data_IF_198266710087
#
_entry.id   IF_198266710087
#
_cell.length_a   1.000
_cell.length_b   1.000
_cell.length_c   1.000
_cell.angle_alpha   90.00
_cell.angle_beta   90.00
_cell.angle_gamma   90.00
#
_symmetry.space_group_name_H-M   'P 1'
#
loop_
_entity.id
_entity.type
_entity.pdbx_description
1 polymer ?
#
# COMPACT_ATOMS: atom_id res chain seq x y z
N UNK A 1 -2.58 10.18 -56.15
CA UNK A 1 -1.30 9.27 -56.04
C UNK A 1 -0.32 10.07 -55.60
N UNK A 2 0.03 10.50 -54.14
CA UNK A 2 1.40 10.85 -53.72
C UNK A 2 1.57 11.36 -52.23
N UNK A 3 0.71 11.78 -51.98
CA UNK A 3 0.69 12.46 -50.70
C UNK A 3 -0.21 11.88 -49.38
N UNK A 4 -0.72 10.75 -49.25
CA UNK A 4 -1.23 9.76 -48.24
C UNK A 4 -0.67 8.68 -47.99
N UNK A 5 0.36 8.14 -49.04
CA UNK A 5 0.72 6.39 -48.64
C UNK A 5 2.28 6.74 -47.24
N UNK A 6 2.57 7.82 -47.27
CA UNK A 6 3.96 8.40 -45.87
C UNK A 6 3.57 7.81 -44.66
N UNK A 7 1.74 8.07 -44.05
CA UNK A 7 1.49 8.66 -43.20
C UNK A 7 1.29 7.02 -42.26
N UNK A 8 0.66 5.79 -43.39
CA UNK A 8 -0.22 4.71 -42.99
C UNK A 8 1.18 3.61 -42.84
N UNK A 9 2.37 4.16 -43.09
CA UNK A 9 3.30 2.70 -42.71
C UNK A 9 4.16 2.86 -41.33
N UNK A 10 3.82 4.12 -40.37
CA UNK A 10 4.32 4.40 -39.12
C UNK A 10 3.42 3.72 -37.77
N UNK A 11 2.25 3.36 -38.21
CA UNK A 11 1.31 2.85 -37.16
C UNK A 11 1.38 1.29 -37.08
N UNK A 12 2.79 0.66 -37.49
CA UNK A 12 2.46 -1.12 -37.11
C UNK A 12 3.99 -1.12 -36.42
N UNK A 13 4.84 -0.45 -36.05
CA UNK A 13 5.94 -0.89 -35.24
C UNK A 13 6.07 -0.61 -34.01
N UNK A 14 5.36 -0.78 -33.15
CA UNK A 14 5.16 -0.05 -31.55
C UNK A 14 4.49 -1.21 -30.75
N UNK A 15 3.48 -2.27 -31.60
CA UNK A 15 2.85 -3.43 -30.91
C UNK A 15 3.81 -4.78 -31.18
N UNK A 16 4.79 -4.41 -31.17
CA UNK A 16 5.57 -5.87 -31.12
C UNK A 16 6.44 -6.20 -29.68
N UNK A 17 6.41 -5.22 -28.74
CA UNK A 17 7.28 -5.95 -27.46
C UNK A 17 6.81 -6.43 -26.37
N UNK A 18 5.48 -6.21 -26.30
CA UNK A 18 4.67 -6.85 -25.42
C UNK A 18 4.30 -8.24 -25.28
N UNK A 19 4.50 -9.27 -26.04
CA UNK A 19 4.39 -10.69 -26.21
C UNK A 19 4.78 -11.24 -25.14
N UNK A 20 6.31 -11.26 -25.49
CA UNK A 20 7.60 -12.28 -24.90
C UNK A 20 8.03 -12.47 -23.68
N UNK A 21 7.51 -11.47 -23.07
CA UNK A 21 7.56 -11.65 -20.98
C UNK A 21 6.75 -12.52 -20.46
N UNK A 22 5.88 -12.67 -21.06
CA UNK A 22 4.72 -13.50 -20.43
C UNK A 22 4.73 -15.17 -20.37
N UNK A 23 6.18 -15.96 -20.78
CA UNK A 23 5.89 -17.21 -21.70
C UNK A 23 6.89 -18.05 -21.38
N UNK A 24 8.18 -16.59 -20.49
CA UNK A 24 9.67 -17.55 -19.58
C UNK A 24 9.91 -17.72 -17.96
N UNK A 25 8.79 -17.54 -17.65
CA UNK A 25 8.14 -17.58 -15.94
C UNK A 25 8.27 -18.84 -15.60
N UNK A 26 7.28 -19.58 -16.35
CA UNK A 26 7.02 -20.71 -15.84
C UNK A 26 7.08 -22.20 -16.24
N UNK A 27 8.67 -22.74 -15.63
CA UNK A 27 8.99 -24.05 -15.88
C UNK A 27 10.05 -24.35 -14.21
N UNK A 28 9.34 -25.43 -13.34
CA UNK A 28 10.10 -25.92 -13.10
C UNK A 28 11.35 -26.33 -12.53
N UNK A 29 11.33 -26.19 -11.16
CA UNK A 29 12.49 -26.72 -10.35
C UNK A 29 12.20 -27.69 -9.35
N UNK A 30 11.71 -28.84 -10.21
CA UNK A 30 11.52 -30.24 -8.81
C UNK A 30 13.13 -30.94 -8.99
N UNK A 31 13.34 -30.56 -8.23
CA UNK A 31 15.16 -31.55 -8.37
C UNK A 31 14.95 -32.85 -6.91
N UNK A 32 13.78 -34.01 -7.38
CA UNK A 32 13.98 -35.24 -6.83
C UNK A 32 15.65 -35.33 -7.06
N UNK A 33 16.34 -35.98 -6.31
CA UNK A 33 17.27 -37.00 -6.67
C UNK A 33 17.30 -38.57 -5.18
N UNK A 34 16.63 -38.85 -5.73
CA UNK A 34 16.50 -40.65 -4.54
C UNK A 34 17.77 -41.45 -5.23
N UNK A 35 18.67 -41.83 -4.34
CA UNK A 35 20.22 -42.43 -4.86
C UNK A 35 20.36 -43.44 -3.49
N UNK A 36 20.37 -44.89 -3.72
CA UNK A 36 19.70 -46.07 -2.56
C UNK A 36 21.33 -46.35 -1.89
N UNK A 37 21.17 -46.26 -0.52
CA UNK A 37 21.59 -47.27 0.45
C UNK A 37 23.16 -47.50 -0.11
N UNK A 38 24.17 -48.32 1.22
CA UNK A 38 24.65 -49.32 1.38
C UNK A 38 24.72 -49.02 3.41
N UNK A 39 24.75 -50.37 3.83
CA UNK A 39 24.90 -50.32 5.33
C UNK A 39 25.96 -50.48 6.08
N UNK A 40 26.38 -50.33 7.43
CA UNK A 40 25.87 -50.12 8.41
C UNK A 40 27.05 -50.24 9.73
N UNK A 41 26.57 -50.40 10.87
CA UNK A 41 25.58 -49.82 12.06
C UNK A 41 26.39 -48.85 13.06
N UNK A 42 25.42 -48.09 13.78
CA UNK A 42 25.86 -48.08 15.32
C UNK A 42 25.36 -46.88 16.01
N UNK A 43 25.08 -47.19 17.35
CA UNK A 43 24.49 -45.31 17.80
C UNK A 43 24.39 -44.76 17.93
N UNK A 44 22.77 -44.62 18.80
CA UNK A 44 21.69 -43.46 19.06
C UNK A 44 22.86 -42.67 20.41
N UNK A 45 22.69 -41.47 20.00
CA UNK A 45 22.51 -40.78 21.54
C UNK A 45 21.08 -39.39 21.61
N UNK A 46 20.34 -39.43 22.78
CA UNK A 46 19.70 -38.65 22.50
C UNK A 46 20.02 -37.14 21.98
N UNK A 47 19.06 -36.18 21.07
CA UNK A 47 19.16 -34.69 21.26
C UNK A 47 17.78 -34.49 21.80
N UNK A 48 18.10 -33.46 22.68
CA UNK A 48 16.50 -33.00 23.08
C UNK A 48 15.91 -32.12 21.93
N UNK A 49 14.99 -32.63 21.42
CA UNK A 49 14.15 -31.64 20.44
C UNK A 49 13.72 -30.45 21.08
N UNK A 50 14.42 -29.07 21.64
CA UNK A 50 14.14 -27.72 21.82
C UNK A 50 13.30 -27.39 20.15
N UNK A 51 11.90 -27.48 20.31
CA UNK A 51 10.97 -27.12 19.38
C UNK A 51 11.73 -25.07 19.65
N UNK A 52 11.82 -24.42 18.59
CA UNK A 52 11.84 -22.98 18.39
C UNK A 52 10.76 -22.50 19.62
N UNK A 53 10.77 -22.19 20.61
CA UNK A 53 9.99 -21.45 21.33
C UNK A 53 9.78 -20.39 20.15
N UNK A 54 8.49 -20.08 19.78
CA UNK A 54 7.92 -19.36 18.81
C UNK A 54 7.79 -17.70 19.22
N UNK A 55 9.30 -17.05 18.96
CA UNK A 55 9.62 -15.62 19.87
C UNK A 55 8.49 -14.77 19.07
N UNK A 56 7.50 -14.10 20.26
CA UNK A 56 6.57 -13.34 19.95
C UNK A 56 6.62 -12.03 18.97
N UNK A 57 6.82 -12.33 17.53
CA UNK A 57 7.32 -10.85 17.41
C UNK A 57 6.66 -9.92 17.03
N UNK A 58 7.22 -8.71 17.37
CA UNK A 58 6.08 -7.66 18.26
C UNK A 58 5.62 -7.11 16.78
N UNK A 59 4.43 -7.33 17.94
CA UNK A 59 3.13 -6.41 16.81
C UNK A 59 3.44 -5.09 16.40
N UNK A 60 3.32 -4.76 15.09
CA UNK A 60 3.80 -3.12 14.93
C UNK A 60 2.06 -2.87 14.61
N UNK A 61 1.74 -1.50 15.78
CA UNK A 61 0.49 -0.83 15.09
C UNK A 61 1.10 -0.20 13.91
N UNK A 62 -0.06 -0.66 13.39
CA UNK A 62 0.29 0.60 11.94
C UNK A 62 -0.39 1.59 11.97
N UNK A 63 -1.10 1.95 13.16
CA UNK A 63 -1.64 3.27 12.92
C UNK A 63 -0.74 4.00 13.98
N UNK A 64 0.11 3.75 14.36
CA UNK A 64 1.08 4.47 14.96
C UNK A 64 2.36 5.16 14.07
N UNK A 65 2.56 3.94 13.14
CA UNK A 65 3.74 4.05 11.97
C UNK A 65 2.60 4.71 10.67
N UNK A 66 1.71 5.30 10.47
CA UNK A 66 1.13 6.41 10.01
C UNK A 66 1.03 7.97 10.62
N UNK A 67 0.57 7.83 11.68
CA UNK A 67 1.34 9.18 12.22
C UNK A 67 2.95 9.43 12.24
N UNK A 68 3.39 8.67 12.52
CA UNK A 68 4.70 8.88 12.36
C UNK A 68 5.57 9.05 10.92
N UNK A 69 4.74 8.78 9.84
CA UNK A 69 5.46 8.88 8.69
C UNK A 69 4.47 10.41 8.23
N UNK A 70 3.31 10.45 8.21
CA UNK A 70 2.36 11.57 7.93
C UNK A 70 3.15 12.74 8.80
N UNK A 71 3.43 12.89 10.19
CA UNK A 71 3.81 13.98 10.94
C UNK A 71 5.54 14.27 10.38
N UNK A 72 6.33 12.96 9.96
CA UNK A 72 7.89 13.57 9.90
C UNK A 72 8.28 13.66 7.94
N UNK A 73 6.59 13.64 7.52
CA UNK A 73 6.30 13.65 6.33
C UNK A 73 7.57 12.80 5.20
N UNK A 74 7.95 11.61 6.31
CA UNK A 74 8.29 10.16 5.39
C UNK A 74 7.27 9.31 5.38
N UNK A 75 6.74 9.51 3.71
CA UNK A 75 5.81 8.74 3.76
C UNK A 75 6.08 7.59 2.74
N UNK A 76 7.50 7.57 1.95
CA UNK A 76 7.37 6.27 1.37
C UNK A 76 7.63 5.07 2.71
N UNK A 77 8.11 5.24 3.99
CA UNK A 77 7.40 4.59 4.80
C UNK A 77 6.33 3.42 4.97
N UNK A 78 5.58 3.93 4.42
CA UNK A 78 4.25 3.49 4.15
C UNK A 78 4.40 2.52 3.48
N UNK A 79 5.21 2.24 2.19
CA UNK A 79 4.57 1.11 1.05
C UNK A 79 4.91 -0.38 2.24
N UNK A 80 5.58 -0.88 3.13
CA UNK A 80 5.46 -1.98 3.85
C UNK A 80 4.69 -2.17 4.55
N UNK A 81 3.47 -1.31 4.71
CA UNK A 81 2.61 -1.03 5.56
C UNK A 81 1.39 -1.13 4.42
N UNK A 82 1.48 -0.89 3.46
CA UNK A 82 0.16 -0.98 2.25
C UNK A 82 -0.32 -2.50 1.53
N UNK A 83 -1.84 -2.19 1.04
CA UNK A 83 -2.22 -3.54 1.00
C UNK A 83 -1.90 -3.97 -0.48
N UNK A 84 -1.26 -4.72 -1.42
CA UNK A 84 -1.05 -4.80 -2.90
C UNK A 84 -1.69 -3.35 -4.11
N UNK A 85 -3.37 -3.69 -3.36
CA UNK A 85 -4.33 -2.39 -4.13
C UNK A 85 -4.69 -1.70 -3.07
N UNK A 86 -4.73 -0.31 -3.03
CA UNK A 86 -5.22 0.19 -2.36
C UNK A 86 -6.34 1.18 -3.20
N UNK A 87 -7.20 1.69 -2.25
CA UNK A 87 -8.20 2.55 -2.96
C UNK A 87 -7.64 3.80 -2.43
N UNK A 88 -7.79 4.50 -3.46
CA UNK A 88 -7.35 6.29 -3.35
C UNK A 88 -8.25 7.33 -3.80
N UNK A 89 -8.37 7.73 -2.74
CA UNK A 89 -9.70 9.30 -3.14
C UNK A 89 -8.77 10.75 -2.46
N UNK A 90 -8.85 11.35 -3.68
CA UNK A 90 -8.44 12.56 -3.68
C UNK A 90 -9.85 13.83 -3.46
N UNK A 91 -10.17 14.50 -2.78
CA UNK A 91 -11.17 15.77 -2.77
C UNK A 91 -11.23 16.67 -3.65
N UNK A 92 -12.43 16.62 -3.90
CA UNK A 92 -12.81 17.58 -5.34
C UNK A 92 -12.48 17.17 -6.80
N UNK A 93 -11.61 15.69 -6.82
CA UNK A 93 -11.29 15.76 -8.32
C UNK A 93 -11.88 14.05 -8.71
N UNK A 94 -11.94 13.12 -7.71
CA UNK A 94 -12.21 12.18 -7.55
C UNK A 94 -11.47 11.05 -7.99
N UNK A 95 -10.03 11.38 -8.40
CA UNK A 95 -9.12 10.66 -8.32
C UNK A 95 -8.78 10.06 -7.02
N UNK A 96 -8.99 8.53 -7.13
CA UNK A 96 -8.11 8.11 -8.28
C UNK A 96 -8.39 6.46 -8.02
N UNK A 97 -9.15 5.96 -7.58
CA UNK A 97 -10.28 4.59 -7.51
C UNK A 97 -8.83 3.71 -7.01
N UNK A 98 -9.06 2.16 -7.32
CA UNK A 98 -8.13 1.44 -6.67
C UNK A 98 -6.91 1.72 -7.78
N UNK A 99 -5.60 1.65 -6.69
CA UNK A 99 -4.35 1.61 -7.88
C UNK A 99 -3.59 0.62 -7.08
N UNK A 100 -2.22 0.75 -7.36
CA UNK A 100 -1.25 -0.19 -6.97
C UNK A 100 -0.46 0.48 -5.78
N UNK A 101 -0.16 0.15 -4.49
CA UNK A 101 0.84 0.46 -3.77
C UNK A 101 1.92 1.27 -3.74
N UNK A 102 2.38 1.12 -5.15
CA UNK A 102 3.71 2.48 -5.23
C UNK A 102 3.00 3.48 -6.26
N UNK A 103 1.97 3.56 -6.87
CA UNK A 103 1.59 4.35 -7.14
C UNK A 103 0.43 5.45 -6.32
N UNK A 104 -0.14 4.28 -4.95
CA UNK A 104 -1.35 4.90 -4.05
C UNK A 104 0.43 5.60 -3.08
N UNK A 105 1.18 5.06 -2.98
CA UNK A 105 2.69 6.13 -2.21
C UNK A 105 2.91 7.60 -3.16
N UNK A 106 2.64 7.50 -4.05
CA UNK A 106 3.84 8.70 -4.94
C UNK A 106 2.00 9.69 -4.79
N UNK A 107 1.37 9.47 -4.28
CA UNK A 107 0.13 10.44 -4.32
C UNK A 107 -0.06 11.34 -2.86
N UNK A 108 0.69 10.51 -1.71
CA UNK A 108 0.90 11.40 -0.67
C UNK A 108 1.98 12.39 -0.72
N UNK A 109 2.56 12.92 -1.97
CA UNK A 109 3.16 13.78 -2.04
C UNK A 109 2.21 15.40 -2.06
N UNK A 110 0.78 14.71 -2.36
CA UNK A 110 -0.05 15.77 -2.11
C UNK A 110 0.14 16.55 -0.54
N UNK A 111 0.63 15.83 0.04
CA UNK A 111 0.64 16.04 1.67
C UNK A 111 2.03 16.87 1.53
N UNK A 112 2.54 17.52 0.62
CA UNK A 112 4.22 17.96 1.09
C UNK A 112 4.11 19.21 1.60
N UNK A 113 3.25 19.96 1.09
CA UNK A 113 2.66 21.44 1.62
C UNK A 113 2.27 21.47 3.25
N UNK A 114 1.49 20.20 3.66
CA UNK A 114 0.77 20.55 5.09
C UNK A 114 1.37 21.14 6.29
N UNK A 115 1.07 21.31 7.02
CA UNK A 115 2.42 21.46 8.69
C UNK A 115 1.36 21.56 9.79
N UNK A 116 2.00 21.06 10.87
CA UNK A 116 0.98 20.85 12.03
C UNK A 116 0.23 19.64 11.97
N UNK A 117 0.16 18.34 12.07
CA UNK A 117 -0.51 17.54 11.97
C UNK A 117 -1.59 17.19 13.27
N UNK A 118 -2.45 17.24 13.51
CA UNK A 118 -3.22 16.57 14.54
C UNK A 118 -3.96 15.16 14.15
N UNK A 119 -3.60 13.93 14.78
CA UNK A 119 -4.51 12.60 14.97
C UNK A 119 -5.52 12.71 15.96
N UNK A 120 -5.78 13.45 16.75
CA UNK A 120 -6.59 13.46 18.02
C UNK A 120 -8.31 12.94 17.47
N UNK A 121 -8.55 12.30 17.74
CA UNK A 121 -10.36 12.11 17.70
C UNK A 121 -11.10 12.88 18.33
N UNK A 122 -10.19 13.52 19.41
CA UNK A 122 -11.02 14.54 19.79
C UNK A 122 -11.18 15.91 19.74
N UNK A 123 -10.28 16.37 18.49
CA UNK A 123 -9.94 17.19 17.51
C UNK A 123 -11.81 17.48 16.96
N UNK A 124 -12.45 18.89 17.38
CA UNK A 124 -13.43 19.32 16.64
C UNK A 124 -13.77 19.15 14.86
N UNK A 125 -12.77 19.31 14.50
CA UNK A 125 -12.50 19.44 13.09
C UNK A 125 -12.68 17.61 12.67
N UNK A 126 -12.30 16.84 13.43
CA UNK A 126 -12.06 15.27 12.86
C UNK A 126 -13.79 14.69 13.81
N UNK A 127 -14.18 15.25 14.58
CA UNK A 127 -15.46 15.40 14.95
C UNK A 127 -16.45 15.37 13.89
N UNK A 128 -16.14 16.56 13.53
CA UNK A 128 -17.16 17.22 12.52
C UNK A 128 -17.08 16.26 11.49
N UNK A 129 -16.12 16.18 10.75
CA UNK A 129 -15.99 14.87 9.71
C UNK A 129 -16.40 13.85 9.64
N UNK A 130 -16.08 13.01 10.75
CA UNK A 130 -16.69 12.15 10.91
C UNK A 130 -18.67 12.02 11.09
N UNK A 131 -18.90 13.15 11.23
CA UNK A 131 -20.57 13.20 11.45
C UNK A 131 -20.90 13.57 10.16
N UNK A 132 -20.77 14.43 9.23
CA UNK A 132 -20.81 14.97 7.85
C UNK A 132 -20.10 14.11 7.11
N UNK A 133 -19.68 13.39 7.01
CA UNK A 133 -18.47 12.42 5.83
C UNK A 133 -17.87 11.01 6.38
N UNK A 134 -19.08 10.36 6.72
CA UNK A 134 -18.46 9.27 7.43
C UNK A 134 -17.95 7.76 6.94
N UNK A 135 -18.28 8.11 5.65
CA UNK A 135 -18.10 6.86 5.22
C UNK A 135 -16.47 6.93 4.71
N UNK A 136 -15.80 8.09 5.12
CA UNK A 136 -14.37 8.76 4.71
C UNK A 136 -13.61 8.95 5.66
N UNK A 137 -14.56 9.11 6.72
CA UNK A 137 -13.94 9.98 8.19
C UNK A 137 -14.65 9.32 9.63
N UNK A 138 -15.44 8.79 9.22
CA UNK A 138 -16.24 7.93 10.55
C UNK A 138 -15.36 6.85 10.85
N UNK A 139 -15.98 5.74 11.75
CA UNK A 139 -15.20 4.91 12.38
C UNK A 139 -15.11 3.59 11.62
N UNK A 140 -13.59 3.19 12.18
CA UNK A 140 -12.78 2.39 11.26
C UNK A 140 -11.37 3.19 10.22
N UNK A 141 -11.85 4.59 10.66
CA UNK A 141 -10.95 5.80 9.87
C UNK A 141 -9.57 6.24 11.04
N UNK A 142 -8.39 6.35 10.70
CA UNK A 142 -7.77 6.62 11.26
C UNK A 142 -7.69 8.52 10.77
N UNK A 143 -8.02 9.44 11.53
CA UNK A 143 -8.27 10.85 10.28
C UNK A 143 -6.97 11.79 11.19
N UNK A 144 -6.61 12.53 10.08
CA UNK A 144 -5.63 13.71 9.67
C UNK A 144 -5.95 14.47 9.78
N UNK A 145 -5.71 15.89 10.94
CA UNK A 145 -6.44 17.25 10.12
C UNK A 145 -5.06 17.91 10.21
N UNK A 146 -4.58 18.86 9.42
CA UNK A 146 -3.30 19.93 9.38
C UNK A 146 -3.73 21.72 10.15
N UNK A 147 -2.73 21.98 10.75
CA UNK A 147 -3.20 23.65 10.50
C UNK A 147 -3.18 24.35 9.67
N UNK A 148 -2.83 24.01 8.21
CA UNK A 148 -2.74 24.60 7.21
C UNK A 148 -4.11 23.83 6.33
N UNK A 149 -5.04 23.51 6.87
CA UNK A 149 -6.30 22.48 6.25
C UNK A 149 -6.42 21.33 5.89
N UNK A 150 -5.46 21.05 5.46
CA UNK A 150 -5.41 19.51 4.69
C UNK A 150 -5.51 18.66 5.50
N UNK A 151 -5.95 17.41 4.51
CA UNK A 151 -6.46 16.32 5.31
C UNK A 151 -6.37 15.19 4.74
N UNK A 152 -6.09 14.08 5.75
CA UNK A 152 -5.96 12.76 5.25
C UNK A 152 -7.24 11.81 6.36
N UNK A 153 -7.12 10.88 5.56
CA UNK A 153 -7.69 9.58 6.14
C UNK A 153 -7.30 7.70 5.76
N UNK A 154 -7.19 7.63 6.44
CA UNK A 154 -6.74 5.53 6.30
C UNK A 154 -7.05 4.82 7.19
N UNK A 155 -7.58 3.71 6.01
CA UNK A 155 -8.37 2.45 6.24
C UNK A 155 -7.81 1.29 6.49
N UNK A 156 -7.34 0.56 7.65
CA UNK A 156 -6.61 -0.78 7.47
C UNK A 156 -7.92 -1.73 7.30
N UNK A 157 -7.19 -2.87 6.67
CA UNK A 157 -8.05 -4.30 6.26
C UNK A 157 -7.66 -5.26 7.78
N UNK A 158 -8.20 -6.15 7.58
CA UNK A 158 -8.10 -7.19 8.43
C UNK A 158 -6.79 -7.96 8.62
N UNK A 159 -6.09 -7.70 7.68
CA UNK A 159 -4.19 -7.94 7.59
C UNK A 159 -3.52 -6.62 8.66
N UNK A 160 -4.40 -5.62 8.80
CA UNK A 160 -3.43 -4.75 9.21
C UNK A 160 -2.81 -4.04 8.75
N UNK A 161 -3.24 -3.77 7.08
CA UNK A 161 -2.36 -3.49 5.95
C UNK A 161 -3.50 -2.13 5.58
N UNK A 162 -2.88 -0.70 5.06
CA UNK A 162 -3.47 0.28 4.24
C UNK A 162 -4.28 0.18 3.00
N UNK A 163 -5.80 -0.60 3.64
CA UNK A 163 -6.48 -0.90 1.80
C UNK A 163 -7.39 0.31 1.44
N UNK A 164 -7.16 1.42 2.23
CA UNK A 164 -7.70 2.45 1.36
C UNK A 164 -7.30 4.06 2.32
N UNK A 165 -7.19 5.34 1.68
CA UNK A 165 -6.84 6.16 2.44
C UNK A 165 -7.56 7.83 1.41
N UNK A 166 -8.52 8.64 2.12
CA UNK A 166 -8.41 9.73 1.53
C UNK A 166 -7.85 11.43 1.66
N UNK A 167 -7.37 11.87 0.58
CA UNK A 167 -6.61 13.29 0.84
C UNK A 167 -7.59 14.56 0.44
N UNK A 168 -7.08 15.62 0.83
CA UNK A 168 -7.71 16.87 0.75
C UNK A 168 -6.95 18.19 0.87
N UNK A 169 -7.06 19.14 0.57
CA UNK A 169 -6.17 20.39 0.49
C UNK A 169 -6.74 20.97 1.77
N UNK A 170 -8.44 21.06 1.96
CA UNK A 170 -8.95 21.71 2.85
C UNK A 170 -10.14 20.83 3.38
N UNK A 171 -10.44 21.03 4.61
CA UNK A 171 -11.46 20.19 5.29
C UNK A 171 -12.99 21.40 5.49
N UNK A 172 -12.56 22.38 4.94
CA UNK A 172 -13.80 23.20 4.27
C UNK A 172 -14.32 23.45 3.62
N UNK A 173 -13.81 22.29 2.21
CA UNK A 173 -14.22 21.33 1.26
C UNK A 173 -15.71 20.89 1.78
N UNK A 174 -15.89 20.50 2.43
CA UNK A 174 -16.55 18.97 3.35
C UNK A 174 -17.48 19.54 4.37
N UNK A 175 -16.64 20.18 5.35
CA UNK A 175 -17.74 20.98 6.61
C UNK A 175 -17.63 22.25 6.59
N UNK A 176 -18.74 22.77 6.66
CA UNK A 176 -19.21 24.35 6.55
C UNK A 176 -18.26 25.18 7.51
#
# INVERSE_FOLDING_TARGET
>A
MRKYIIVVLSTLFVSGLAVGAYYYGTQKSTFDNKKEILENPTQLPNTEENLPTAESQPSIDVSEQIVAAITSKNTQALEGYMADIVQVRLESSGCCGPITKAEAISQLSYLDSAVGWSFDPTNPIIINLATSVPDFYGSGWLVGVADNEYIVSFKLNNQNKIEAYNLGASYKLLIP
#
